data_IF_229274231363
#
_entry.id   IF_229274231363
#
_cell.length_a   1.000
_cell.length_b   1.000
_cell.length_c   1.000
_cell.angle_alpha   90.00
_cell.angle_beta   90.00
_cell.angle_gamma   90.00
#
_symmetry.space_group_name_H-M   'P 1'
#
loop_
_entity.id
_entity.type
_entity.pdbx_description
1 polymer ?
#
# COMPACT_ATOMS: atom_id res chain seq x y z
N UNK A 1 14.74 13.08 -20.02
CA UNK A 1 14.49 12.96 -18.50
C UNK A 1 15.54 11.91 -18.11
N UNK A 2 16.06 11.85 -17.16
CA UNK A 2 17.08 11.00 -16.59
C UNK A 2 16.11 9.74 -15.66
N UNK A 3 16.18 9.00 -16.06
CA UNK A 3 15.09 7.60 -15.39
C UNK A 3 15.81 7.33 -14.19
N UNK A 4 15.20 6.77 -13.13
CA UNK A 4 15.38 6.75 -11.74
C UNK A 4 14.67 5.11 -11.25
N UNK A 5 16.23 4.34 -10.78
CA UNK A 5 15.65 2.84 -10.98
C UNK A 5 16.22 2.58 -9.62
N UNK A 6 15.11 1.88 -8.94
CA UNK A 6 15.39 1.44 -7.60
C UNK A 6 15.31 -0.15 -7.60
N UNK A 7 15.87 -0.82 -6.47
CA UNK A 7 15.86 -1.89 -6.02
C UNK A 7 15.10 -2.47 -5.09
N UNK A 8 14.32 -3.33 -5.10
CA UNK A 8 13.38 -4.10 -3.97
C UNK A 8 14.05 -4.50 -2.83
N UNK A 9 13.71 -3.92 -1.20
CA UNK A 9 14.39 -4.16 -0.24
C UNK A 9 14.17 -5.30 0.50
N UNK A 10 13.35 -6.30 -0.01
CA UNK A 10 12.11 -7.39 0.38
C UNK A 10 10.71 -7.68 -0.57
N UNK A 11 10.18 -8.52 0.00
CA UNK A 11 8.79 -8.74 -0.90
C UNK A 11 7.84 -9.08 0.58
N UNK A 12 6.94 -8.85 0.44
CA UNK A 12 5.60 -8.54 1.02
C UNK A 12 4.71 -10.23 0.56
N UNK A 13 4.67 -11.17 2.10
CA UNK A 13 3.35 -11.55 2.11
C UNK A 13 2.18 -12.02 2.37
N UNK A 14 1.32 -11.79 1.67
CA UNK A 14 -0.30 -12.12 2.82
C UNK A 14 -1.27 -12.88 1.83
N UNK A 15 -2.24 -13.18 2.58
CA UNK A 15 -3.29 -14.33 2.04
C UNK A 15 -3.62 -13.91 0.60
N UNK A 16 -3.75 -12.85 -0.05
CA UNK A 16 -4.16 -12.45 -1.33
C UNK A 16 -3.41 -12.61 -2.87
N UNK A 17 -3.42 -13.60 -3.28
CA UNK A 17 -3.01 -14.34 -4.08
C UNK A 17 -2.93 -13.63 -5.97
N UNK A 18 -4.32 -12.28 -5.54
CA UNK A 18 -4.75 -11.94 -6.83
C UNK A 18 -5.09 -10.72 -6.26
N UNK A 19 -5.29 -9.44 -7.24
CA UNK A 19 -5.78 -8.47 -6.70
C UNK A 19 -7.70 -8.65 -6.37
N UNK A 20 -8.38 -9.41 -6.87
CA UNK A 20 -9.82 -9.66 -6.81
C UNK A 20 -10.09 -9.58 -4.96
N UNK A 21 -11.20 -8.96 -5.07
CA UNK A 21 -11.76 -8.57 -3.17
C UNK A 21 -10.76 -8.52 -2.22
N UNK A 22 -9.47 -7.77 -2.38
CA UNK A 22 -8.31 -7.39 -1.58
C UNK A 22 -9.12 -6.36 -1.17
N UNK A 23 -9.55 -5.48 0.48
CA UNK A 23 -9.67 -4.12 0.55
C UNK A 23 -8.68 -3.07 0.21
N UNK A 24 -9.35 -2.60 -0.73
CA UNK A 24 -9.01 -1.25 -1.33
C UNK A 24 -7.72 -0.25 -0.58
N UNK A 25 -8.14 -0.35 0.45
CA UNK A 25 -7.11 0.82 1.47
C UNK A 25 -6.52 -0.30 2.90
N UNK A 26 -5.87 -0.22 3.85
CA UNK A 26 -4.97 -1.20 4.89
C UNK A 26 -6.04 -1.02 6.03
N UNK A 27 -6.71 0.66 6.24
CA UNK A 27 -7.73 0.89 7.36
C UNK A 27 -8.91 0.06 7.50
N UNK A 28 -9.16 -0.71 6.19
CA UNK A 28 -10.37 -1.76 5.73
C UNK A 28 -10.31 -2.80 5.83
N UNK A 29 -8.91 -3.25 5.85
CA UNK A 29 -7.76 -4.45 6.05
C UNK A 29 -7.99 -5.12 6.92
N UNK A 30 -8.88 -4.72 8.14
CA UNK A 30 -8.16 -4.64 9.65
C UNK A 30 -8.14 -6.27 10.16
N UNK A 31 -6.97 -6.28 10.84
CA UNK A 31 -6.70 -7.66 11.28
C UNK A 31 -5.85 -8.73 10.50
N UNK A 32 -6.23 -8.45 8.96
CA UNK A 32 -5.69 -9.30 8.27
C UNK A 32 -3.60 -9.34 8.04
N UNK A 33 -3.88 -10.52 8.20
CA UNK A 33 -2.03 -10.55 8.69
C UNK A 33 -1.22 -10.89 7.63
N UNK A 34 -0.02 -10.40 7.39
CA UNK A 34 1.10 -10.98 6.70
C UNK A 34 1.95 -10.85 7.43
N UNK A 35 3.47 -11.04 6.17
CA UNK A 35 4.73 -10.92 6.27
C UNK A 35 5.36 -9.89 5.26
N UNK A 36 6.55 -9.18 5.96
CA UNK A 36 7.39 -8.68 5.15
C UNK A 36 8.49 -9.25 5.42
N UNK A 37 9.21 -9.80 4.65
CA UNK A 37 10.76 -10.29 4.13
C UNK A 37 11.36 -9.55 3.79
N UNK A 38 12.41 -8.94 4.63
CA UNK A 38 13.68 -8.16 4.44
C UNK A 38 14.91 -8.82 3.53
N UNK A 39 15.43 -8.56 2.58
CA UNK A 39 16.58 -9.13 1.61
C UNK A 39 17.80 -9.06 2.84
N UNK A 40 18.51 -9.85 2.74
CA UNK A 40 19.42 -10.06 3.79
C UNK A 40 20.30 -9.03 4.06
N UNK A 41 20.65 -8.47 2.98
CA UNK A 41 21.91 -6.91 2.86
C UNK A 41 21.20 -5.97 3.71
N UNK A 42 19.23 -5.78 3.71
CA UNK A 42 19.08 -4.67 4.04
C UNK A 42 18.59 -4.71 5.66
N UNK A 43 18.73 -5.82 5.74
CA UNK A 43 18.68 -6.44 7.72
C UNK A 43 19.24 -5.19 8.75
N UNK A 44 20.18 -4.55 8.94
CA UNK A 44 20.83 -4.41 9.37
C UNK A 44 19.96 -2.66 9.69
N UNK A 45 19.08 -2.46 8.81
CA UNK A 45 18.34 -0.89 8.35
C UNK A 45 17.14 -1.11 9.43
N UNK A 46 17.05 -2.47 9.94
CA UNK A 46 15.40 -2.83 10.94
C UNK A 46 16.17 -2.58 12.54
N UNK A 47 17.40 -1.80 12.53
CA UNK A 47 17.43 -1.24 14.23
C UNK A 47 15.88 -0.72 14.40
N UNK A 48 16.11 -0.60 15.87
CA UNK A 48 15.27 -0.10 16.48
C UNK A 48 13.64 0.30 16.04
N UNK A 49 13.22 -0.44 14.50
CA UNK A 49 11.74 -0.45 14.29
C UNK A 49 11.00 -1.14 14.70
N UNK A 50 11.38 -1.76 15.87
CA UNK A 50 10.65 -2.77 16.85
C UNK A 50 9.92 -1.83 17.95
N UNK A 51 10.43 -0.59 18.16
CA UNK A 51 10.13 0.42 19.12
C UNK A 51 8.37 1.14 18.28
N UNK A 52 8.00 0.66 16.90
CA UNK A 52 6.91 1.41 16.70
C UNK A 52 5.75 0.35 16.43
N UNK A 53 4.60 0.74 16.90
CA UNK A 53 3.46 0.06 16.31
C UNK A 53 2.88 0.19 14.70
N UNK A 54 3.06 0.81 14.29
CA UNK A 54 2.65 1.30 13.04
C UNK A 54 3.78 1.49 11.79
N UNK A 55 3.97 1.36 10.70
CA UNK A 55 4.95 1.71 9.64
C UNK A 55 4.31 1.86 8.50
N UNK A 56 5.04 2.36 8.02
CA UNK A 56 4.27 2.49 6.29
C UNK A 56 5.52 1.86 5.35
N UNK A 57 4.41 1.16 4.70
CA UNK A 57 5.30 0.55 3.73
C UNK A 57 5.16 1.02 2.10
N UNK A 58 6.32 1.17 1.53
CA UNK A 58 6.36 1.93 0.23
C UNK A 58 7.07 0.71 -0.54
N UNK A 59 5.58 0.42 -1.57
CA UNK A 59 5.75 -0.97 -2.73
C UNK A 59 5.55 -0.48 -3.72
N UNK A 60 5.64 -1.50 -4.96
CA UNK A 60 5.55 -1.37 -6.47
C UNK A 60 4.46 -2.49 -6.66
N UNK A 61 3.09 -1.87 -7.09
CA UNK A 61 2.26 -2.92 -7.78
C UNK A 61 2.74 -3.67 -8.33
N UNK A 62 3.53 -4.78 -8.60
CA UNK A 62 4.05 -5.52 -9.89
C UNK A 62 3.27 -6.61 -10.87
N UNK A 63 1.73 -6.20 -10.27
CA UNK A 63 0.80 -6.63 -11.03
C UNK A 63 -0.19 -6.12 -12.28
N UNK A 64 0.30 -4.48 -11.71
CA UNK A 64 -0.31 -3.52 -12.29
C UNK A 64 0.33 -3.24 -14.07
N UNK A 65 -0.53 -2.86 -14.56
CA UNK A 65 -0.76 -2.88 -16.22
C UNK A 65 -1.03 -1.73 -16.56
N UNK A 66 -1.20 -1.22 -18.15
CA UNK A 66 -0.36 0.24 -18.45
C UNK A 66 -0.85 1.17 -17.73
N UNK A 67 -0.54 2.15 -17.23
CA UNK A 67 -0.84 3.44 -16.74
C UNK A 67 -1.80 4.12 -18.03
N UNK A 68 -3.05 5.21 -17.17
CA UNK A 68 -3.63 5.95 -17.87
C UNK A 68 -3.89 6.97 -16.47
N UNK A 69 -3.85 8.33 -17.48
CA UNK A 69 -4.18 9.35 -16.91
C UNK A 69 -5.72 9.55 -15.96
N UNK A 70 -6.54 8.73 -16.76
CA UNK A 70 -7.52 8.98 -16.37
C UNK A 70 -7.93 7.36 -15.71
N UNK A 71 -8.82 7.17 -14.75
CA UNK A 71 -9.05 5.90 -14.30
C UNK A 71 -10.52 6.11 -13.79
N UNK A 72 -11.49 4.90 -13.74
CA UNK A 72 -12.57 4.94 -12.74
C UNK A 72 -12.37 4.30 -11.40
N UNK A 73 -12.15 5.00 -10.76
CA UNK A 73 -11.84 4.75 -9.08
C UNK A 73 -13.18 3.78 -8.61
N UNK A 74 -12.18 3.02 -7.61
CA UNK A 74 -13.53 1.55 -6.55
C UNK A 74 -14.11 2.16 -6.43
N UNK A 75 -14.38 3.39 -5.68
CA UNK A 75 -15.56 4.43 -4.50
C UNK A 75 -15.90 5.51 -5.58
N UNK A 76 -16.09 4.98 -7.24
CA UNK A 76 -17.06 6.28 -7.62
C UNK A 76 -16.82 5.86 -9.28
N UNK A 77 -18.18 6.63 -10.10
CA UNK A 77 -18.27 5.92 -11.05
C UNK A 77 -18.02 6.48 -12.42
N UNK A 78 -17.76 7.89 -11.73
CA UNK A 78 -17.13 9.09 -13.03
C UNK A 78 -15.75 8.60 -12.69
N UNK A 79 -15.28 9.01 -14.52
CA UNK A 79 -13.92 8.96 -14.76
C UNK A 79 -13.19 10.24 -13.93
N UNK A 80 -12.03 10.48 -13.52
CA UNK A 80 -11.40 10.79 -12.30
C UNK A 80 -9.51 11.31 -12.91
N UNK A 81 -9.07 12.22 -12.83
CA UNK A 81 -7.59 11.87 -13.31
C UNK A 81 -6.82 11.08 -12.43
N UNK A 82 -5.86 9.87 -12.80
CA UNK A 82 -4.94 9.25 -11.57
C UNK A 82 -4.83 9.85 -10.51
N UNK A 83 -4.09 11.14 -10.93
CA UNK A 83 -3.24 11.36 -9.42
C UNK A 83 -4.61 12.44 -8.55
N UNK A 84 -5.46 11.93 -8.67
CA UNK A 84 -6.63 12.58 -7.47
C UNK A 84 -7.39 11.29 -7.05
N UNK A 85 -6.72 10.16 -7.03
CA UNK A 85 -6.89 8.89 -6.87
C UNK A 85 -6.22 8.09 -6.36
N UNK A 86 -6.00 7.06 -5.78
CA UNK A 86 -4.81 5.97 -5.06
C UNK A 86 -5.32 4.81 -5.77
N UNK A 87 -5.49 4.64 -7.55
CA UNK A 87 -5.67 3.88 -8.22
C UNK A 87 -4.41 3.03 -8.42
N UNK A 88 -3.98 1.59 -8.58
CA UNK A 88 -2.45 1.02 -8.81
C UNK A 88 -1.82 1.26 -10.02
N UNK A 89 -2.80 1.57 -11.28
CA UNK A 89 -2.05 1.89 -12.57
C UNK A 89 -1.89 3.26 -12.40
N UNK A 90 -0.67 3.66 -12.43
CA UNK A 90 -0.41 5.13 -12.14
C UNK A 90 1.17 4.69 -13.22
N UNK A 91 1.65 6.04 -13.66
CA UNK A 91 3.15 5.86 -14.60
C UNK A 91 4.33 5.55 -13.64
N UNK A 92 4.25 5.64 -12.34
CA UNK A 92 5.25 5.17 -10.86
C UNK A 92 3.66 4.00 -10.42
N UNK A 93 3.74 3.16 -10.69
CA UNK A 93 3.06 2.22 -9.82
C UNK A 93 3.74 1.61 -8.01
N UNK A 94 3.64 3.07 -7.52
CA UNK A 94 4.07 2.94 -6.33
C UNK A 94 2.82 3.02 -5.57
N UNK A 95 2.87 1.66 -4.59
CA UNK A 95 1.76 1.84 -3.28
C UNK A 95 2.42 2.23 -2.29
N UNK A 96 1.27 2.89 -1.17
CA UNK A 96 1.84 2.87 0.27
C UNK A 96 0.94 2.70 1.38
N UNK A 97 1.12 2.22 2.40
CA UNK A 97 0.20 1.45 3.57
C UNK A 97 0.41 1.52 4.21
N UNK A 98 -0.53 1.95 5.69
CA UNK A 98 0.30 1.64 6.66
C UNK A 98 -0.48 0.54 7.83
N UNK A 99 0.69 0.18 7.96
CA UNK A 99 0.36 -1.09 8.51
C UNK A 99 0.59 -1.48 9.97
N UNK A 100 -0.02 -2.36 11.23
CA UNK A 100 0.73 -2.60 12.54
C UNK A 100 1.75 -3.39 12.27
N UNK A 101 3.19 -3.31 13.08
CA UNK A 101 4.05 -4.00 13.34
C UNK A 101 3.34 -5.18 14.46
N UNK A 102 3.46 -6.08 14.49
CA UNK A 102 3.15 -6.79 15.60
C UNK A 102 4.47 -7.10 16.12
N UNK A 103 5.81 -8.07 15.53
CA UNK A 103 7.14 -8.13 16.40
C UNK A 103 8.13 -8.47 14.47
N UNK A 104 8.99 -8.44 15.22
CA UNK A 104 10.15 -8.89 14.20
C UNK A 104 10.75 -9.91 14.73
N UNK A 105 10.93 -11.19 13.46
CA UNK A 105 11.92 -12.09 13.86
C UNK A 105 12.96 -12.34 12.81
N UNK A 106 14.40 -12.11 13.10
CA UNK A 106 15.64 -11.69 12.04
C UNK A 106 14.91 -10.82 10.69
N UNK A 107 15.00 -11.15 9.56
CA UNK A 107 14.91 -9.99 8.57
C UNK A 107 12.95 -10.38 8.37
N UNK A 108 12.44 -10.79 9.43
CA UNK A 108 10.94 -10.91 9.08
C UNK A 108 10.01 -10.17 9.70
N UNK A 109 9.37 -8.94 9.04
CA UNK A 109 8.50 -8.38 10.24
C UNK A 109 6.99 -8.97 10.14
N UNK A 110 6.42 -9.23 10.76
CA UNK A 110 4.85 -9.75 11.05
C UNK A 110 3.92 -8.30 11.22
N UNK A 111 3.25 -8.22 10.08
CA UNK A 111 2.10 -7.17 10.09
C UNK A 111 0.97 -7.79 10.09
N UNK A 112 -0.08 -6.77 10.59
CA UNK A 112 -1.49 -6.68 10.71
C UNK A 112 -2.14 -6.00 9.38
N UNK A 113 -3.13 -5.12 9.06
CA UNK A 113 -4.14 -4.61 8.26
C UNK A 113 -3.49 -4.36 6.98
N UNK A 114 -2.99 -5.59 6.51
CA UNK A 114 -2.55 -5.96 4.95
C UNK A 114 -3.78 -5.65 3.87
N UNK A 115 -3.35 -4.75 3.10
CA UNK A 115 -4.24 -4.39 1.73
C UNK A 115 -2.87 -4.92 0.75
N UNK A 116 -2.60 -5.62 0.84
CA UNK A 116 -1.14 -5.90 -0.54
C UNK A 116 -1.40 -7.29 -0.69
N UNK A 117 -1.43 -7.19 -2.25
CA UNK A 117 -0.97 -8.71 -3.17
C UNK A 117 0.17 -9.35 -2.77
N UNK A 118 0.22 -10.74 -2.33
CA UNK A 118 1.23 -11.97 -1.98
C UNK A 118 2.38 -11.12 -3.17
N UNK A 119 3.84 -11.43 -2.96
CA UNK A 119 4.84 -11.46 -3.66
C UNK A 119 5.30 -10.02 -4.18
N UNK A 120 4.48 -9.02 -3.74
CA UNK A 120 4.88 -8.07 -3.57
C UNK A 120 5.78 -7.29 -3.48
N UNK A 121 6.55 -6.69 -4.21
CA UNK A 121 8.06 -6.13 -4.05
C UNK A 121 8.07 -4.67 -3.36
N UNK A 122 8.91 -4.73 -1.83
CA UNK A 122 9.02 -3.66 -1.12
C UNK A 122 9.92 -2.98 -1.55
N UNK A 123 9.97 -1.46 -1.48
CA UNK A 123 10.58 -0.58 -2.08
C UNK A 123 11.54 0.33 -1.16
N UNK A 124 10.91 0.86 0.52
CA UNK A 124 11.10 1.37 1.67
C UNK A 124 10.36 0.95 2.33
N UNK A 125 11.01 1.30 3.71
CA UNK A 125 10.02 1.05 4.96
C UNK A 125 9.96 2.56 6.25
N UNK A 126 9.12 3.10 6.95
CA UNK A 126 8.94 4.29 7.38
C UNK A 126 8.56 3.96 8.63
N UNK A 127 9.07 4.59 9.84
CA UNK A 127 7.97 4.29 10.91
C UNK A 127 6.78 5.29 10.39
N UNK A 128 5.42 5.28 11.07
CA UNK A 128 4.61 6.19 11.38
C UNK A 128 4.37 6.71 12.75
N UNK A 129 4.53 8.15 12.30
CA UNK A 129 4.34 9.18 13.80
C UNK A 129 2.93 9.82 13.94
N UNK A 130 2.01 9.89 14.24
CA UNK A 130 1.13 10.82 14.61
C UNK A 130 0.76 12.64 14.08
N UNK A 131 2.34 12.86 15.20
CA UNK A 131 2.63 14.23 15.06
C UNK A 131 3.11 15.04 14.29
N UNK A 132 3.74 14.42 13.14
CA UNK A 132 3.58 14.62 11.45
C UNK A 132 3.27 13.96 10.30
N UNK A 133 2.63 12.96 11.04
CA UNK A 133 1.91 12.21 9.61
C UNK A 133 0.46 12.44 9.05
N UNK A 134 -0.74 12.60 11.22
CA UNK A 134 -1.68 13.23 11.42
C UNK A 134 -1.76 14.72 10.67
N UNK A 135 -2.84 14.77 10.02
CA UNK A 135 -2.70 16.81 9.36
C UNK A 135 -4.26 16.92 9.40
N UNK A 136 -4.80 18.10 9.82
CA UNK A 136 -6.30 18.32 9.85
C UNK A 136 -6.39 18.86 8.48
N UNK A 137 -7.51 18.35 7.93
CA UNK A 137 -7.84 18.00 6.76
C UNK A 137 -9.27 19.15 6.24
N UNK A 138 -9.04 20.46 5.41
CA UNK A 138 -10.24 21.29 5.15
C UNK A 138 -11.01 20.66 3.70
N UNK A 139 -10.61 19.79 3.57
CA UNK A 139 -11.51 18.83 2.19
C UNK A 139 -10.61 17.85 1.61
N UNK A 140 -11.59 16.81 0.78
CA UNK A 140 -10.93 15.69 0.34
C UNK A 140 -11.31 15.47 -1.12
N UNK A 141 -11.68 16.68 -1.23
CA UNK A 141 -12.41 16.52 -2.99
C UNK A 141 -13.58 15.67 -3.19
N UNK A 142 -13.50 14.92 -4.58
CA UNK A 142 -14.91 14.00 -4.70
C UNK A 142 -15.14 12.49 -3.93
N UNK A 143 -14.16 12.69 -2.96
CA UNK A 143 -14.36 11.53 -2.25
C UNK A 143 -15.12 11.84 -0.80
N UNK A 144 -15.37 13.07 -0.75
CA UNK A 144 -16.34 13.38 0.46
C UNK A 144 -17.87 12.95 0.20
N UNK A 145 -18.26 12.71 -1.22
CA UNK A 145 -19.84 12.05 -1.17
C UNK A 145 -19.30 10.48 -1.28
N UNK A 146 -18.14 9.98 -1.56
CA UNK A 146 -17.85 8.22 -1.99
C UNK A 146 -17.43 7.67 -0.66
N UNK A 147 -16.40 8.71 0.47
CA UNK A 147 -15.28 7.34 1.55
C UNK A 147 -16.37 7.01 1.99
N UNK A 148 -17.70 6.99 2.44
CA UNK A 148 -18.51 6.32 3.18
C UNK A 148 -18.54 4.73 2.33
N UNK A 149 -18.02 4.43 1.30
CA UNK A 149 -18.36 3.63 0.52
C UNK A 149 -16.71 2.48 0.88
N UNK A 150 -15.74 3.27 1.94
CA UNK A 150 -14.67 2.28 2.18
C UNK A 150 -14.88 1.36 2.66
N UNK A 151 -14.90 0.65 3.85
CA UNK A 151 -15.47 -0.26 3.81
C UNK A 151 -16.08 -1.57 3.45
N UNK A 152 -16.68 -0.87 2.46
CA UNK A 152 -17.27 -2.32 1.57
C UNK A 152 -16.55 -2.70 0.40
N UNK A 153 -15.37 -1.70 -0.50
CA UNK A 153 -14.95 -1.39 -1.35
C UNK A 153 -14.06 -2.35 -1.45
N UNK A 154 -14.00 -3.23 -2.10
CA UNK A 154 -13.12 -4.12 -2.98
C UNK A 154 -12.12 -4.13 -4.23
N UNK A 155 -10.81 -4.47 -4.55
CA UNK A 155 -10.37 -4.48 -5.84
C UNK A 155 -11.25 -5.23 -6.52
N UNK A 156 -11.90 -4.72 -7.96
CA UNK A 156 -12.26 -6.02 -8.74
C UNK A 156 -11.39 -6.49 -9.68
N UNK A 157 -10.12 -6.02 -9.94
CA UNK A 157 -9.34 -6.53 -11.13
C UNK A 157 -9.14 -5.78 -12.22
N UNK A 158 -9.51 -4.55 -12.25
CA UNK A 158 -9.64 -3.78 -13.57
C UNK A 158 -8.22 -3.07 -14.07
N UNK A 159 -7.30 -3.02 -12.90
CA UNK A 159 -6.13 -2.29 -13.05
C UNK A 159 -5.39 -3.78 -13.25
N UNK A 160 -5.45 -4.99 -13.23
CA UNK A 160 -4.39 -5.96 -13.89
C UNK A 160 -4.96 -6.61 -15.22
N UNK A 161 -5.91 -6.19 -15.86
CA UNK A 161 -6.59 -6.39 -16.95
C UNK A 161 -5.66 -5.95 -18.38
#
# INVERSE_FOLDING_TARGET
>A
MKEIKYKPIGTIHSPFKKPEGIPIQSIAAKDIGGKVEIFPEYTEGLKDLEGFSHIILIYHFHLARKASLNVKPFMDEQIRGVFSTRSPSRPNPIGISIVRLVKIEGNILHIRDVDIVDGTPLLDIKPYVPEFDVRKVDSIGWLEKNVHKLPVSKDDGRFVR
#
